data_IF_374097188506
#
_entry.id   IF_374097188506
#
_cell.length_a   1.000
_cell.length_b   1.000
_cell.length_c   1.000
_cell.angle_alpha   90.00
_cell.angle_beta   90.00
_cell.angle_gamma   90.00
#
_symmetry.space_group_name_H-M   'P 1'
#
loop_
_entity.id
_entity.type
_entity.pdbx_description
1 polymer ?
2 non-polymer ?
3 non-polymer ?
4 non-polymer ?
5 water ?
#
# COMPACT_ATOMS: atom_id res chain seq x y z
N UNK A 1 -1.00 9.40 5.73
CA UNK A 1 -2.12 9.01 6.63
C UNK A 1 -3.27 10.03 6.59
N UNK A 2 -4.50 9.54 6.77
CA UNK A 2 -5.71 10.37 6.74
C UNK A 2 -6.38 10.49 8.11
N UNK A 3 -7.52 11.20 8.15
CA UNK A 3 -8.32 11.38 9.36
C UNK A 3 -9.65 10.68 9.11
N UNK A 4 -10.15 9.95 10.11
CA UNK A 4 -11.43 9.25 9.97
C UNK A 4 -12.40 9.70 11.06
N UNK A 5 -12.03 10.80 11.72
CA UNK A 5 -12.87 11.36 12.76
C UNK A 5 -13.70 12.54 12.26
N UNK A 6 -13.59 12.85 10.96
CA UNK A 6 -14.36 13.95 10.35
C UNK A 6 -15.81 13.65 10.68
N UNK A 7 -16.51 14.66 11.19
CA UNK A 7 -17.89 14.47 11.58
C UNK A 7 -18.94 14.99 10.61
N UNK A 8 -19.81 14.06 10.20
CA UNK A 8 -20.89 14.30 9.26
C UNK A 8 -21.94 15.24 9.85
N UNK A 9 -22.65 15.93 8.96
CA UNK A 9 -23.67 16.86 9.39
C UNK A 9 -24.84 16.22 10.11
N UNK A 10 -25.27 16.83 11.21
CA UNK A 10 -26.43 16.34 11.98
C UNK A 10 -27.64 16.84 11.23
N UNK A 11 -28.43 15.93 10.70
CA UNK A 11 -29.60 16.32 9.94
C UNK A 11 -29.15 16.80 8.59
N UNK A 12 -28.27 16.01 7.99
CA UNK A 12 -27.72 16.31 6.68
C UNK A 12 -28.84 15.91 5.72
N UNK A 13 -29.13 16.77 4.76
CA UNK A 13 -30.20 16.51 3.80
C UNK A 13 -29.66 15.99 2.47
N UNK A 14 -29.79 14.68 2.22
CA UNK A 14 -29.30 14.08 0.98
C UNK A 14 -30.12 14.32 -0.29
N UNK A 15 -31.39 14.66 -0.14
CA UNK A 15 -32.21 14.93 -1.31
C UNK A 15 -31.76 16.23 -1.97
N UNK A 16 -31.19 17.12 -1.17
CA UNK A 16 -30.73 18.41 -1.68
C UNK A 16 -29.31 18.28 -2.20
N UNK A 17 -28.49 17.55 -1.45
CA UNK A 17 -27.10 17.38 -1.83
C UNK A 17 -26.97 16.63 -3.13
N UNK A 18 -27.59 15.45 -3.17
CA UNK A 18 -27.56 14.58 -4.32
C UNK A 18 -28.63 14.89 -5.33
N UNK A 19 -28.69 16.13 -5.78
CA UNK A 19 -29.70 16.53 -6.76
C UNK A 19 -29.24 16.48 -8.22
N UNK A 20 -28.02 16.01 -8.48
CA UNK A 20 -27.54 15.91 -9.85
C UNK A 20 -26.98 17.19 -10.40
N UNK A 21 -26.83 18.17 -9.53
CA UNK A 21 -26.29 19.46 -9.90
C UNK A 21 -24.81 19.46 -9.65
N UNK A 22 -24.16 20.53 -10.07
CA UNK A 22 -22.72 20.69 -9.96
C UNK A 22 -22.26 21.54 -8.76
N UNK A 23 -21.24 21.06 -8.06
CA UNK A 23 -20.66 21.76 -6.92
C UNK A 23 -19.29 22.13 -7.40
N UNK A 24 -18.84 23.35 -7.10
CA UNK A 24 -17.54 23.83 -7.53
C UNK A 24 -16.69 23.94 -6.29
N UNK A 25 -15.40 23.66 -6.40
CA UNK A 25 -14.53 23.83 -5.25
C UNK A 25 -14.06 25.27 -5.35
N UNK A 26 -14.31 26.06 -4.32
CA UNK A 26 -13.90 27.44 -4.38
C UNK A 26 -12.66 27.67 -3.51
N UNK A 27 -12.45 26.78 -2.55
CA UNK A 27 -11.35 26.89 -1.59
C UNK A 27 -11.05 25.51 -1.09
N UNK A 28 -9.80 25.25 -0.74
CA UNK A 28 -9.47 23.93 -0.22
C UNK A 28 -8.25 23.95 0.69
N UNK A 29 -8.03 22.83 1.35
CA UNK A 29 -6.91 22.66 2.24
C UNK A 29 -6.42 21.22 2.12
N UNK A 30 -5.19 21.11 1.62
CA UNK A 30 -4.47 19.87 1.42
C UNK A 30 -3.48 19.72 2.59
N UNK A 31 -3.64 18.68 3.38
CA UNK A 31 -2.76 18.49 4.53
C UNK A 31 -1.41 17.90 4.15
N UNK A 32 -1.37 17.24 3.01
CA UNK A 32 -0.16 16.61 2.51
C UNK A 32 -0.01 17.08 1.07
N UNK A 33 0.40 18.34 0.87
CA UNK A 33 0.56 18.86 -0.49
C UNK A 33 1.78 18.33 -1.26
N UNK A 34 1.62 18.21 -2.57
CA UNK A 34 2.68 17.75 -3.47
C UNK A 34 3.93 18.64 -3.35
N UNK A 35 5.10 18.08 -3.68
CA UNK A 35 6.34 18.84 -3.61
C UNK A 35 6.44 19.78 -4.80
N UNK A 36 5.66 19.52 -5.85
CA UNK A 36 5.64 20.37 -7.03
C UNK A 36 4.38 21.27 -7.06
N UNK A 37 4.56 22.62 -7.08
CA UNK A 37 3.44 23.59 -7.11
C UNK A 37 2.48 23.37 -8.27
N UNK A 38 1.18 23.48 -8.00
CA UNK A 38 0.15 23.25 -9.01
C UNK A 38 -1.18 23.99 -8.83
N UNK A 39 -1.56 24.76 -9.84
CA UNK A 39 -2.84 25.49 -9.80
C UNK A 39 -3.98 24.48 -9.96
N UNK A 40 -4.94 24.51 -9.04
CA UNK A 40 -5.98 23.46 -9.18
C UNK A 40 -7.47 23.93 -9.25
N UNK A 41 -8.14 23.22 -10.14
CA UNK A 41 -9.56 23.43 -10.34
C UNK A 41 -10.27 22.09 -10.29
N UNK A 42 -11.42 22.06 -9.64
CA UNK A 42 -12.20 20.83 -9.56
C UNK A 42 -13.65 21.19 -9.31
N UNK A 43 -14.54 20.29 -9.74
CA UNK A 43 -15.97 20.46 -9.55
C UNK A 43 -16.46 19.03 -9.53
N UNK A 44 -17.68 18.80 -9.04
CA UNK A 44 -18.26 17.47 -9.01
C UNK A 44 -19.77 17.63 -9.17
N UNK A 45 -20.47 16.53 -9.43
CA UNK A 45 -21.90 16.57 -9.59
C UNK A 45 -22.34 15.29 -8.90
N UNK A 46 -22.99 15.44 -7.76
CA UNK A 46 -23.46 14.29 -7.02
C UNK A 46 -24.94 14.15 -7.33
N UNK A 47 -25.39 12.93 -7.61
CA UNK A 47 -26.78 12.70 -7.95
C UNK A 47 -27.13 11.23 -7.86
N UNK A 48 -28.20 10.82 -8.50
CA UNK A 48 -28.60 9.40 -8.48
C UNK A 48 -28.92 8.98 -9.91
N UNK A 49 -28.89 7.69 -10.16
CA UNK A 49 -29.19 7.22 -11.49
C UNK A 49 -29.28 5.72 -11.46
N UNK A 50 -30.36 5.22 -12.02
CA UNK A 50 -30.64 3.79 -12.08
C UNK A 50 -30.83 3.20 -10.69
N UNK A 51 -30.88 4.04 -9.67
CA UNK A 51 -31.09 3.56 -8.32
C UNK A 51 -29.89 3.61 -7.38
N UNK A 52 -28.79 4.22 -7.82
CA UNK A 52 -27.62 4.29 -6.97
C UNK A 52 -27.16 5.71 -6.92
N UNK A 53 -26.44 6.02 -5.87
CA UNK A 53 -25.87 7.33 -5.68
C UNK A 53 -24.65 7.31 -6.61
N UNK A 54 -24.52 8.34 -7.43
CA UNK A 54 -23.43 8.44 -8.35
C UNK A 54 -22.79 9.79 -8.08
N UNK A 55 -21.49 9.90 -8.37
CA UNK A 55 -20.75 11.14 -8.21
C UNK A 55 -19.80 11.27 -9.39
N UNK A 56 -19.81 12.41 -10.07
CA UNK A 56 -18.92 12.59 -11.19
C UNK A 56 -17.94 13.69 -10.77
N UNK A 57 -16.64 13.45 -11.00
CA UNK A 57 -15.56 14.36 -10.63
C UNK A 57 -14.84 14.98 -11.84
N UNK A 58 -14.25 16.16 -11.63
CA UNK A 58 -13.55 16.88 -12.70
C UNK A 58 -12.35 17.61 -12.09
N UNK A 59 -11.19 17.52 -12.74
CA UNK A 59 -10.00 18.23 -12.29
C UNK A 59 -9.49 18.92 -13.52
N UNK A 60 -8.93 20.10 -13.34
CA UNK A 60 -8.43 20.88 -14.45
C UNK A 60 -7.16 21.57 -13.96
N UNK A 61 -6.22 21.77 -14.87
CA UNK A 61 -4.98 22.43 -14.55
C UNK A 61 -4.98 23.61 -15.51
N UNK A 62 -5.16 24.83 -14.99
CA UNK A 62 -5.17 25.96 -15.93
C UNK A 62 -3.82 26.17 -16.62
N UNK A 63 -2.75 25.71 -15.97
CA UNK A 63 -1.40 25.86 -16.51
C UNK A 63 -1.08 24.94 -17.69
N UNK A 64 -1.29 23.64 -17.49
CA UNK A 64 -1.02 22.65 -18.53
C UNK A 64 -2.23 22.39 -19.40
N UNK A 65 -3.38 22.90 -18.97
CA UNK A 65 -4.65 22.69 -19.66
C UNK A 65 -5.15 21.26 -19.53
N UNK A 66 -4.48 20.50 -18.66
CA UNK A 66 -4.78 19.11 -18.33
C UNK A 66 -6.23 18.99 -17.85
N UNK A 67 -6.82 17.86 -18.13
CA UNK A 67 -8.18 17.60 -17.64
C UNK A 67 -8.40 16.11 -17.46
N UNK A 68 -9.11 15.77 -16.40
CA UNK A 68 -9.45 14.36 -16.18
C UNK A 68 -10.77 14.25 -15.38
N UNK A 69 -11.49 13.21 -15.76
CA UNK A 69 -12.80 12.89 -15.18
C UNK A 69 -12.77 11.54 -14.46
N UNK A 70 -13.77 11.38 -13.56
CA UNK A 70 -13.97 10.15 -12.80
C UNK A 70 -15.45 10.03 -12.52
N UNK A 71 -15.89 8.79 -12.36
CA UNK A 71 -17.26 8.49 -12.04
C UNK A 71 -17.16 7.32 -11.05
N UNK A 72 -17.96 7.36 -9.97
CA UNK A 72 -17.99 6.30 -8.98
C UNK A 72 -19.41 6.07 -8.56
N UNK A 73 -19.65 4.87 -8.06
CA UNK A 73 -20.93 4.46 -7.52
C UNK A 73 -20.69 4.63 -6.03
N UNK A 74 -21.48 5.46 -5.35
CA UNK A 74 -21.26 5.66 -3.93
C UNK A 74 -22.02 4.65 -3.07
N UNK A 75 -21.46 4.37 -1.91
CA UNK A 75 -22.06 3.46 -0.95
C UNK A 75 -22.02 4.20 0.40
N UNK A 76 -23.19 4.28 1.03
CA UNK A 76 -23.39 5.00 2.29
C UNK A 76 -22.92 4.28 3.53
N UNK A 77 -21.94 4.85 4.21
CA UNK A 77 -21.43 4.27 5.46
C UNK A 77 -22.34 4.73 6.61
N UNK A 78 -22.79 5.97 6.51
CA UNK A 78 -23.66 6.60 7.48
C UNK A 78 -24.05 7.85 6.70
N UNK A 79 -25.24 8.44 6.97
CA UNK A 79 -25.61 9.66 6.22
C UNK A 79 -24.54 10.76 6.36
N UNK A 80 -24.00 11.22 5.25
CA UNK A 80 -22.96 12.23 5.31
C UNK A 80 -21.59 11.63 5.02
N UNK A 81 -21.43 10.33 5.29
CA UNK A 81 -20.15 9.61 5.05
C UNK A 81 -20.27 8.63 3.88
N UNK A 82 -19.49 8.84 2.83
CA UNK A 82 -19.60 7.96 1.64
C UNK A 82 -18.24 7.41 1.18
N UNK A 83 -18.28 6.23 0.55
CA UNK A 83 -17.11 5.59 -0.01
C UNK A 83 -17.31 5.51 -1.51
N UNK A 84 -16.32 5.98 -2.27
CA UNK A 84 -16.46 6.01 -3.69
C UNK A 84 -15.42 5.18 -4.44
N UNK A 85 -15.87 4.19 -5.20
CA UNK A 85 -14.98 3.36 -5.98
C UNK A 85 -14.94 3.95 -7.37
N UNK A 86 -13.94 4.78 -7.61
CA UNK A 86 -13.84 5.49 -8.88
C UNK A 86 -13.24 4.80 -10.08
N UNK A 87 -13.59 5.33 -11.24
CA UNK A 87 -13.10 4.83 -12.50
C UNK A 87 -12.84 6.06 -13.39
N UNK A 88 -11.62 6.18 -13.91
CA UNK A 88 -11.21 7.28 -14.78
C UNK A 88 -11.83 7.08 -16.15
N UNK A 89 -12.43 8.13 -16.70
CA UNK A 89 -13.13 7.99 -17.97
C UNK A 89 -12.88 9.17 -18.84
N UNK A 90 -13.22 9.03 -20.12
CA UNK A 90 -13.10 10.16 -21.03
C UNK A 90 -14.36 11.03 -20.79
N UNK A 91 -14.42 12.22 -21.36
CA UNK A 91 -15.59 13.05 -21.11
C UNK A 91 -16.89 12.45 -21.61
N UNK A 92 -16.79 11.37 -22.36
CA UNK A 92 -17.97 10.72 -22.90
C UNK A 92 -18.26 9.39 -22.20
N UNK A 93 -17.55 9.11 -21.11
CA UNK A 93 -17.79 7.87 -20.40
C UNK A 93 -16.92 6.68 -20.76
N UNK A 94 -16.04 6.81 -21.76
CA UNK A 94 -15.14 5.71 -22.15
C UNK A 94 -14.12 5.52 -21.03
N UNK A 95 -13.99 4.30 -20.52
CA UNK A 95 -13.08 3.96 -19.43
C UNK A 95 -11.60 3.95 -19.73
N UNK A 96 -10.84 4.76 -19.01
CA UNK A 96 -9.41 4.80 -19.17
C UNK A 96 -8.80 3.86 -18.13
N UNK A 97 -9.29 3.92 -16.89
CA UNK A 97 -8.79 3.06 -15.80
C UNK A 97 -9.98 2.47 -15.04
N UNK A 98 -10.16 1.16 -15.16
CA UNK A 98 -11.29 0.47 -14.54
C UNK A 98 -11.33 0.64 -13.02
N UNK A 99 -12.44 0.21 -12.45
CA UNK A 99 -12.62 0.27 -11.01
C UNK A 99 -11.66 -0.75 -10.43
N UNK A 100 -11.04 -0.42 -9.31
CA UNK A 100 -10.09 -1.32 -8.69
C UNK A 100 -10.17 -1.29 -7.18
N UNK A 101 -9.91 -2.45 -6.58
CA UNK A 101 -9.94 -2.63 -5.14
C UNK A 101 -9.18 -1.56 -4.37
N UNK A 102 -7.92 -1.37 -4.71
CA UNK A 102 -7.13 -0.37 -4.01
C UNK A 102 -7.54 1.07 -4.27
N UNK A 103 -8.32 1.29 -5.33
CA UNK A 103 -8.75 2.63 -5.71
C UNK A 103 -10.11 3.08 -5.21
N UNK A 104 -10.09 4.10 -4.35
CA UNK A 104 -11.32 4.64 -3.80
C UNK A 104 -11.06 5.84 -2.94
N UNK A 105 -12.06 6.68 -2.78
CA UNK A 105 -11.91 7.79 -1.89
C UNK A 105 -13.15 7.81 -1.02
N UNK A 106 -13.01 8.39 0.16
CA UNK A 106 -14.11 8.49 1.08
C UNK A 106 -14.25 9.95 1.50
N UNK A 107 -15.48 10.44 1.49
CA UNK A 107 -15.71 11.81 1.90
C UNK A 107 -16.82 11.91 2.91
N UNK A 108 -16.71 12.96 3.71
CA UNK A 108 -17.66 13.26 4.74
C UNK A 108 -18.20 14.66 4.46
N UNK A 109 -19.52 14.76 4.46
CA UNK A 109 -20.18 16.03 4.24
C UNK A 109 -20.27 16.58 5.67
N UNK A 110 -19.41 17.54 5.99
CA UNK A 110 -19.37 18.16 7.31
C UNK A 110 -20.45 19.24 7.51
N UNK A 111 -20.78 19.92 6.43
CA UNK A 111 -21.80 20.97 6.42
C UNK A 111 -22.34 21.14 4.99
N UNK A 112 -23.63 21.42 4.86
CA UNK A 112 -24.25 21.63 3.54
C UNK A 112 -25.52 22.47 3.61
N UNK A 113 -25.64 23.36 2.63
CA UNK A 113 -26.75 24.29 2.45
C UNK A 113 -27.35 23.94 1.12
N UNK A 114 -28.10 24.91 0.62
CA UNK A 114 -28.77 24.85 -0.66
C UNK A 114 -27.77 25.50 -1.60
N UNK A 115 -26.77 26.15 -1.03
CA UNK A 115 -25.81 26.85 -1.83
C UNK A 115 -24.33 26.61 -1.48
N UNK A 116 -24.07 25.99 -0.35
CA UNK A 116 -22.70 25.76 0.05
C UNK A 116 -22.47 24.47 0.80
N UNK A 117 -21.21 24.11 0.93
CA UNK A 117 -20.88 22.88 1.63
C UNK A 117 -19.42 22.86 2.03
N UNK A 118 -19.12 21.99 2.97
CA UNK A 118 -17.76 21.81 3.45
C UNK A 118 -17.63 20.30 3.53
N UNK A 119 -16.66 19.76 2.79
CA UNK A 119 -16.42 18.34 2.83
C UNK A 119 -14.95 17.96 3.18
N UNK A 120 -14.81 16.73 3.65
CA UNK A 120 -13.52 16.21 3.97
C UNK A 120 -13.41 15.02 3.04
N UNK A 121 -12.30 14.92 2.33
CA UNK A 121 -12.15 13.78 1.46
C UNK A 121 -10.78 13.12 1.66
N UNK A 122 -10.78 11.80 1.59
CA UNK A 122 -9.55 11.03 1.73
C UNK A 122 -9.37 10.12 0.53
N UNK A 123 -8.32 10.34 -0.23
CA UNK A 123 -8.01 9.54 -1.41
C UNK A 123 -7.02 8.39 -1.17
N UNK A 124 -7.43 7.20 -1.56
CA UNK A 124 -6.61 6.01 -1.46
C UNK A 124 -6.48 5.58 -2.91
N UNK A 125 -5.25 5.47 -3.40
CA UNK A 125 -5.08 5.04 -4.78
C UNK A 125 -4.17 3.84 -4.87
N UNK A 126 -4.71 2.69 -4.47
CA UNK A 126 -3.96 1.45 -4.48
C UNK A 126 -3.30 1.18 -3.14
N UNK A 127 -4.13 1.08 -2.11
CA UNK A 127 -3.72 0.83 -0.72
C UNK A 127 -2.92 1.97 -0.09
N UNK A 128 -2.53 2.94 -0.90
CA UNK A 128 -1.75 4.03 -0.38
C UNK A 128 -2.70 5.17 -0.05
N UNK A 129 -2.62 5.59 1.21
CA UNK A 129 -3.43 6.68 1.68
C UNK A 129 -2.80 7.93 1.12
N UNK A 130 -3.50 8.60 0.23
CA UNK A 130 -2.92 9.79 -0.37
C UNK A 130 -3.12 11.11 0.38
N UNK A 131 -3.62 11.07 1.62
CA UNK A 131 -3.80 12.29 2.39
C UNK A 131 -5.14 13.04 2.55
N UNK A 132 -5.22 13.80 3.65
CA UNK A 132 -6.38 14.62 4.06
C UNK A 132 -6.70 15.81 3.16
N UNK A 133 -7.95 15.90 2.70
CA UNK A 133 -8.33 17.05 1.90
C UNK A 133 -9.70 17.61 2.33
N UNK A 134 -9.71 18.91 2.61
CA UNK A 134 -10.93 19.61 3.02
C UNK A 134 -11.27 20.58 1.91
N UNK A 135 -12.50 20.56 1.45
CA UNK A 135 -12.91 21.45 0.37
C UNK A 135 -14.15 22.26 0.76
N UNK A 136 -14.23 23.48 0.24
CA UNK A 136 -15.39 24.34 0.45
C UNK A 136 -16.04 24.35 -0.94
N UNK A 137 -17.29 23.88 -1.02
CA UNK A 137 -18.01 23.85 -2.29
C UNK A 137 -19.12 24.91 -2.30
N UNK A 138 -19.50 25.34 -3.51
CA UNK A 138 -20.59 26.30 -3.68
C UNK A 138 -21.27 25.94 -4.97
N UNK A 139 -22.59 26.18 -5.06
CA UNK A 139 -23.37 25.87 -6.25
C UNK A 139 -23.10 26.93 -7.32
N UNK A 140 -22.43 28.00 -6.91
CA UNK A 140 -22.06 29.05 -7.85
C UNK A 140 -20.55 29.23 -7.74
N UNK A 141 -19.85 29.14 -8.86
CA UNK A 141 -18.40 29.25 -8.88
C UNK A 141 -17.78 30.56 -8.42
N UNK A 142 -18.52 31.65 -8.54
CA UNK A 142 -18.01 32.98 -8.18
C UNK A 142 -18.33 33.52 -6.81
N UNK A 143 -18.84 32.68 -5.94
CA UNK A 143 -19.19 33.17 -4.62
C UNK A 143 -18.19 32.82 -3.55
N UNK A 144 -17.89 33.84 -2.77
CA UNK A 144 -16.99 33.78 -1.63
C UNK A 144 -17.70 32.99 -0.53
N UNK A 145 -16.95 32.24 0.28
CA UNK A 145 -17.54 31.43 1.34
C UNK A 145 -18.30 32.32 2.32
N UNK A 146 -19.52 31.90 2.66
CA UNK A 146 -20.36 32.66 3.59
C UNK A 146 -20.05 32.38 5.04
N UNK A 147 -20.71 33.12 5.93
CA UNK A 147 -20.49 32.93 7.35
C UNK A 147 -20.79 31.54 7.84
N UNK A 148 -21.79 30.88 7.25
CA UNK A 148 -22.15 29.55 7.69
C UNK A 148 -21.10 28.49 7.40
N UNK A 149 -20.52 28.48 6.20
CA UNK A 149 -19.47 27.47 5.89
C UNK A 149 -18.24 27.77 6.77
N UNK A 150 -17.89 29.05 6.87
CA UNK A 150 -16.76 29.47 7.66
C UNK A 150 -16.89 29.14 9.15
N UNK A 151 -18.12 29.06 9.65
CA UNK A 151 -18.34 28.73 11.04
C UNK A 151 -18.09 27.26 11.15
N UNK A 152 -18.44 26.53 10.08
CA UNK A 152 -18.28 25.07 9.98
C UNK A 152 -16.79 24.69 9.90
N UNK A 153 -16.02 25.54 9.22
CA UNK A 153 -14.59 25.32 9.10
C UNK A 153 -14.03 25.46 10.52
N UNK A 154 -14.44 26.50 11.23
CA UNK A 154 -14.00 26.73 12.60
C UNK A 154 -14.48 25.64 13.55
N UNK A 155 -15.67 25.14 13.33
CA UNK A 155 -16.20 24.12 14.21
C UNK A 155 -15.39 22.82 14.04
N UNK A 156 -14.70 22.72 12.91
CA UNK A 156 -13.88 21.54 12.62
C UNK A 156 -12.47 21.68 13.20
N UNK A 157 -12.20 22.82 13.83
CA UNK A 157 -10.92 23.11 14.45
C UNK A 157 -9.86 23.52 13.43
N UNK A 158 -10.32 23.99 12.27
CA UNK A 158 -9.45 24.46 11.19
C UNK A 158 -9.49 25.99 11.08
N UNK A 159 -8.57 26.54 10.30
CA UNK A 159 -8.48 27.97 10.04
C UNK A 159 -8.75 28.22 8.55
N UNK A 160 -9.75 29.02 8.23
CA UNK A 160 -10.07 29.30 6.85
C UNK A 160 -8.97 30.04 6.12
N UNK A 161 -8.17 30.77 6.89
CA UNK A 161 -7.08 31.53 6.32
C UNK A 161 -6.00 30.60 5.79
N UNK A 162 -6.03 29.35 6.20
CA UNK A 162 -5.06 28.38 5.72
C UNK A 162 -5.60 27.74 4.43
N UNK A 163 -6.83 28.09 4.05
CA UNK A 163 -7.46 27.56 2.85
C UNK A 163 -6.97 28.32 1.64
N UNK A 164 -6.94 27.65 0.48
CA UNK A 164 -6.47 28.25 -0.76
C UNK A 164 -7.63 28.46 -1.72
N UNK A 165 -7.77 29.67 -2.25
CA UNK A 165 -8.86 29.98 -3.16
C UNK A 165 -8.55 29.70 -4.62
N UNK A 166 -9.44 28.95 -5.27
CA UNK A 166 -9.31 28.64 -6.69
C UNK A 166 -9.88 29.77 -7.56
N UNK A 167 -10.56 30.71 -6.91
CA UNK A 167 -11.20 31.86 -7.55
C UNK A 167 -10.31 32.59 -8.57
N UNK A 168 -9.00 32.56 -8.34
CA UNK A 168 -8.06 33.25 -9.22
C UNK A 168 -7.15 32.37 -10.09
N UNK A 169 -7.51 31.09 -10.29
CA UNK A 169 -6.68 30.18 -11.08
C UNK A 169 -7.13 30.06 -12.52
N UNK A 170 -7.90 31.03 -13.00
CA UNK A 170 -8.38 30.99 -14.37
C UNK A 170 -8.98 29.64 -14.70
N UNK A 171 -9.88 29.16 -13.84
CA UNK A 171 -10.50 27.85 -14.07
C UNK A 171 -11.49 27.82 -15.23
N UNK A 172 -11.77 26.62 -15.73
CA UNK A 172 -12.69 26.39 -16.84
C UNK A 172 -13.33 25.06 -16.47
N UNK A 173 -14.66 24.98 -16.52
CA UNK A 173 -15.41 23.78 -16.15
C UNK A 173 -16.23 23.19 -17.27
N UNK A 174 -16.54 21.90 -17.17
CA UNK A 174 -17.36 21.22 -18.17
C UNK A 174 -18.54 20.54 -17.47
N UNK A 175 -19.54 21.36 -17.13
CA UNK A 175 -20.73 20.90 -16.43
C UNK A 175 -21.61 20.04 -17.27
N UNK A 176 -21.58 20.28 -18.57
CA UNK A 176 -22.40 19.49 -19.44
C UNK A 176 -21.96 18.03 -19.31
N UNK A 177 -20.66 17.79 -19.51
CA UNK A 177 -20.12 16.44 -19.40
C UNK A 177 -20.22 15.92 -17.99
N UNK A 178 -19.98 16.79 -17.00
CA UNK A 178 -20.08 16.36 -15.60
C UNK A 178 -21.44 15.76 -15.29
N UNK A 179 -22.51 16.42 -15.72
CA UNK A 179 -23.87 15.95 -15.45
C UNK A 179 -24.27 14.66 -16.18
N UNK A 180 -23.74 14.48 -17.37
CA UNK A 180 -24.02 13.29 -18.16
C UNK A 180 -23.17 12.09 -17.76
N UNK A 181 -22.02 12.29 -17.13
CA UNK A 181 -21.17 11.15 -16.71
C UNK A 181 -21.86 10.46 -15.56
N UNK A 182 -22.88 11.11 -15.01
CA UNK A 182 -23.66 10.61 -13.87
C UNK A 182 -24.32 9.27 -14.13
N UNK A 183 -24.75 9.07 -15.37
CA UNK A 183 -25.43 7.83 -15.77
C UNK A 183 -24.48 6.76 -16.30
N UNK A 184 -23.20 7.15 -16.43
CA UNK A 184 -22.12 6.29 -16.95
C UNK A 184 -21.46 5.38 -15.92
N UNK B 1 11.31 -1.03 -5.54
CA UNK B 1 10.36 -2.19 -5.55
C UNK B 1 11.11 -3.51 -5.83
N UNK B 2 10.32 -4.58 -5.93
CA UNK B 2 10.84 -5.92 -6.16
C UNK B 2 10.80 -6.36 -7.62
N UNK B 3 11.32 -7.55 -7.88
CA UNK B 3 11.34 -8.14 -9.22
C UNK B 3 10.68 -9.51 -9.11
N UNK B 4 9.76 -9.80 -10.03
CA UNK B 4 9.04 -11.09 -10.02
C UNK B 4 9.52 -12.01 -11.15
N UNK B 5 10.67 -11.66 -11.72
CA UNK B 5 11.28 -12.43 -12.81
C UNK B 5 12.29 -13.49 -12.34
N UNK B 6 12.65 -13.48 -11.05
CA UNK B 6 13.58 -14.47 -10.51
C UNK B 6 13.05 -15.84 -10.89
N UNK B 7 13.93 -16.67 -11.46
CA UNK B 7 13.53 -18.00 -11.91
C UNK B 7 13.73 -19.05 -10.81
N UNK B 8 12.72 -19.90 -10.62
CA UNK B 8 12.80 -20.96 -9.62
C UNK B 8 13.74 -21.98 -10.21
N UNK B 9 14.35 -22.80 -9.37
CA UNK B 9 15.28 -23.80 -9.89
C UNK B 9 14.55 -24.83 -10.74
N UNK B 10 15.23 -25.25 -11.81
CA UNK B 10 14.68 -26.25 -12.72
C UNK B 10 15.02 -27.63 -12.12
N UNK B 11 13.98 -28.39 -11.82
CA UNK B 11 14.16 -29.70 -11.20
C UNK B 11 14.42 -29.51 -9.72
N UNK B 12 13.76 -28.52 -9.12
CA UNK B 12 13.90 -28.19 -7.70
C UNK B 12 13.33 -29.33 -6.83
N UNK B 13 14.14 -29.85 -5.91
CA UNK B 13 13.70 -30.92 -5.02
C UNK B 13 13.18 -30.34 -3.70
N UNK B 14 11.86 -30.35 -3.51
CA UNK B 14 11.26 -29.80 -2.32
C UNK B 14 11.56 -30.64 -1.11
N UNK B 15 11.69 -31.94 -1.31
CA UNK B 15 11.97 -32.89 -0.23
C UNK B 15 13.26 -32.62 0.51
N UNK B 16 14.23 -32.03 -0.18
CA UNK B 16 15.53 -31.73 0.43
C UNK B 16 15.49 -30.40 1.19
N UNK B 17 14.94 -29.40 0.52
CA UNK B 17 14.83 -28.05 1.03
C UNK B 17 13.91 -28.01 2.27
N UNK B 18 12.70 -28.55 2.16
CA UNK B 18 11.71 -28.57 3.24
C UNK B 18 11.79 -29.81 4.13
N UNK B 19 12.98 -30.10 4.62
CA UNK B 19 13.19 -31.29 5.44
C UNK B 19 13.18 -31.03 6.95
N UNK B 20 12.84 -29.80 7.35
CA UNK B 20 12.77 -29.47 8.77
C UNK B 20 14.07 -29.00 9.41
N UNK B 21 15.10 -28.82 8.60
CA UNK B 21 16.38 -28.42 9.12
C UNK B 21 16.64 -26.96 8.91
N UNK B 22 17.66 -26.45 9.59
CA UNK B 22 18.06 -25.06 9.52
C UNK B 22 18.94 -24.72 8.31
N UNK B 23 18.81 -23.48 7.84
CA UNK B 23 19.60 -22.96 6.74
C UNK B 23 20.12 -21.65 7.33
N UNK B 24 21.41 -21.36 7.15
CA UNK B 24 21.95 -20.11 7.68
C UNK B 24 22.14 -19.19 6.51
N UNK B 25 22.03 -17.89 6.74
CA UNK B 25 22.26 -16.95 5.67
C UNK B 25 23.73 -16.60 5.82
N UNK B 26 24.53 -16.93 4.82
CA UNK B 26 25.96 -16.66 4.88
C UNK B 26 26.31 -15.38 4.16
N UNK B 27 25.60 -15.07 3.09
CA UNK B 27 25.88 -13.86 2.32
C UNK B 27 24.56 -13.36 1.82
N UNK B 28 24.46 -12.06 1.58
CA UNK B 28 23.22 -11.54 1.08
C UNK B 28 23.43 -10.27 0.30
N UNK B 29 22.47 -9.98 -0.56
CA UNK B 29 22.52 -8.79 -1.37
C UNK B 29 21.20 -8.06 -1.22
N UNK B 30 21.30 -6.84 -0.72
CA UNK B 30 20.15 -5.96 -0.52
C UNK B 30 20.06 -4.94 -1.66
N UNK B 31 18.93 -4.89 -2.35
CA UNK B 31 18.75 -3.92 -3.42
C UNK B 31 18.26 -2.62 -2.81
N UNK B 32 17.64 -2.71 -1.62
CA UNK B 32 17.17 -1.52 -0.90
C UNK B 32 17.91 -1.38 0.44
N UNK B 33 19.19 -1.01 0.39
CA UNK B 33 19.97 -0.85 1.63
C UNK B 33 19.53 0.36 2.48
N UNK B 34 20.29 0.67 3.54
CA UNK B 34 19.91 1.78 4.42
C UNK B 34 20.92 2.94 4.40
N UNK B 35 20.68 3.91 5.28
CA UNK B 35 21.57 5.06 5.48
C UNK B 35 22.29 4.72 6.78
N UNK B 36 21.66 3.86 7.58
CA UNK B 36 22.22 3.39 8.85
C UNK B 36 22.58 1.92 8.54
N UNK B 37 23.76 1.67 7.92
CA UNK B 37 24.23 0.32 7.54
C UNK B 37 24.31 -0.69 8.70
N UNK B 38 23.63 -1.85 8.53
CA UNK B 38 23.61 -2.88 9.58
C UNK B 38 24.19 -4.25 9.22
N UNK B 39 24.71 -4.94 10.25
CA UNK B 39 25.28 -6.27 10.13
C UNK B 39 24.27 -7.29 10.68
N UNK B 40 23.46 -7.82 9.77
CA UNK B 40 22.44 -8.78 10.13
C UNK B 40 22.84 -10.24 10.20
N UNK B 41 22.09 -10.95 11.02
CA UNK B 41 22.26 -12.37 11.22
C UNK B 41 20.87 -12.90 11.03
N UNK B 42 20.73 -13.95 10.24
CA UNK B 42 19.41 -14.50 10.03
C UNK B 42 19.57 -15.97 9.72
N UNK B 43 18.52 -16.73 10.00
CA UNK B 43 18.47 -18.14 9.76
C UNK B 43 16.99 -18.48 9.66
N UNK B 44 16.68 -19.66 9.11
CA UNK B 44 15.30 -20.11 8.94
C UNK B 44 15.29 -21.63 8.97
N UNK B 45 14.13 -22.22 9.11
CA UNK B 45 13.99 -23.67 9.14
C UNK B 45 12.73 -23.89 8.34
N UNK B 46 12.81 -24.72 7.33
CA UNK B 46 11.67 -24.99 6.48
C UNK B 46 11.31 -26.47 6.53
N UNK B 47 10.01 -26.76 6.58
CA UNK B 47 9.56 -28.14 6.63
C UNK B 47 8.06 -28.23 6.45
N UNK B 48 7.48 -29.35 6.83
CA UNK B 48 6.04 -29.51 6.74
C UNK B 48 5.50 -29.84 8.10
N UNK B 49 4.30 -29.34 8.38
CA UNK B 49 3.66 -29.61 9.65
C UNK B 49 2.20 -29.65 9.30
N UNK B 50 1.53 -30.72 9.70
CA UNK B 50 0.11 -30.89 9.43
C UNK B 50 -0.22 -30.78 7.94
N UNK B 51 0.69 -31.26 7.09
CA UNK B 51 0.44 -31.23 5.66
C UNK B 51 0.66 -29.91 4.95
N UNK B 52 1.11 -28.91 5.71
CA UNK B 52 1.38 -27.60 5.15
C UNK B 52 2.88 -27.34 5.20
N UNK B 53 3.33 -26.56 4.22
CA UNK B 53 4.72 -26.16 4.14
C UNK B 53 4.85 -24.99 5.09
N UNK B 54 5.52 -25.19 6.21
CA UNK B 54 5.71 -24.13 7.18
C UNK B 54 7.15 -23.63 7.08
N UNK B 55 7.42 -22.45 7.64
CA UNK B 55 8.77 -21.91 7.65
C UNK B 55 8.92 -21.05 8.89
N UNK B 56 10.08 -21.13 9.55
CA UNK B 56 10.35 -20.35 10.77
C UNK B 56 11.59 -19.50 10.57
N UNK B 57 11.45 -18.19 10.76
CA UNK B 57 12.52 -17.23 10.59
C UNK B 57 13.12 -16.71 11.88
N UNK B 58 14.38 -16.30 11.77
CA UNK B 58 15.14 -15.79 12.90
C UNK B 58 16.04 -14.68 12.39
N UNK B 59 16.04 -13.55 13.10
CA UNK B 59 16.85 -12.39 12.77
C UNK B 59 17.51 -12.07 14.07
N UNK B 60 18.70 -11.54 13.97
CA UNK B 60 19.48 -11.22 15.13
C UNK B 60 20.30 -10.02 14.75
N UNK B 61 20.55 -9.21 15.75
CA UNK B 61 21.34 -8.03 15.55
C UNK B 61 22.47 -8.20 16.55
N UNK B 62 23.68 -8.50 16.07
CA UNK B 62 24.79 -8.67 17.01
C UNK B 62 24.94 -7.47 17.96
N UNK B 63 24.90 -6.27 17.40
CA UNK B 63 25.05 -5.02 18.15
C UNK B 63 24.13 -4.86 19.36
N UNK B 64 22.83 -4.86 19.09
CA UNK B 64 21.83 -4.69 20.13
C UNK B 64 21.42 -5.97 20.85
N UNK B 65 21.73 -7.13 20.28
CA UNK B 65 21.32 -8.38 20.89
C UNK B 65 19.82 -8.59 20.60
N UNK B 66 19.24 -7.65 19.85
CA UNK B 66 17.84 -7.71 19.45
C UNK B 66 17.62 -8.98 18.65
N UNK B 67 16.44 -9.54 18.74
CA UNK B 67 16.18 -10.75 17.99
C UNK B 67 14.70 -11.07 17.86
N UNK B 68 14.20 -11.31 16.63
CA UNK B 68 12.80 -11.66 16.45
C UNK B 68 12.57 -12.98 15.71
N UNK B 69 11.39 -13.56 15.89
CA UNK B 69 11.01 -14.82 15.26
C UNK B 69 9.72 -14.58 14.46
N UNK B 70 9.44 -15.45 13.49
CA UNK B 70 8.24 -15.36 12.67
C UNK B 70 7.94 -16.78 12.29
N UNK B 71 6.68 -17.10 12.02
CA UNK B 71 6.31 -18.44 11.56
C UNK B 71 5.36 -18.24 10.37
N UNK B 72 5.50 -19.06 9.33
CA UNK B 72 4.68 -18.91 8.14
C UNK B 72 4.11 -20.21 7.64
N UNK B 73 3.06 -20.08 6.85
CA UNK B 73 2.41 -21.14 6.17
C UNK B 73 2.63 -20.69 4.78
N UNK B 74 3.22 -21.52 3.93
CA UNK B 74 3.51 -21.10 2.57
C UNK B 74 2.54 -21.68 1.57
N UNK B 75 2.24 -20.88 0.55
CA UNK B 75 1.37 -21.30 -0.54
C UNK B 75 2.34 -21.38 -1.73
N UNK B 76 2.34 -22.52 -2.40
CA UNK B 76 3.23 -22.74 -3.54
C UNK B 76 2.64 -22.24 -4.84
N UNK B 77 3.16 -21.13 -5.36
CA UNK B 77 2.69 -20.58 -6.61
C UNK B 77 3.05 -21.53 -7.75
N UNK B 78 4.23 -22.12 -7.63
CA UNK B 78 4.77 -23.04 -8.60
C UNK B 78 5.96 -23.66 -7.92
N UNK B 79 6.51 -24.74 -8.49
CA UNK B 79 7.68 -25.35 -7.84
C UNK B 79 8.81 -24.34 -7.64
N UNK B 80 9.21 -24.15 -6.39
CA UNK B 80 10.28 -23.24 -6.07
C UNK B 80 9.87 -21.80 -5.83
N UNK B 81 8.57 -21.53 -5.94
CA UNK B 81 8.03 -20.20 -5.72
C UNK B 81 6.90 -20.25 -4.68
N UNK B 82 7.10 -19.53 -3.57
CA UNK B 82 6.11 -19.56 -2.46
C UNK B 82 5.75 -18.16 -1.94
N UNK B 83 4.55 -18.09 -1.40
CA UNK B 83 4.05 -16.87 -0.78
C UNK B 83 3.89 -17.22 0.70
N UNK B 84 4.35 -16.36 1.60
CA UNK B 84 4.26 -16.67 3.01
C UNK B 84 3.56 -15.61 3.84
N UNK B 85 2.46 -15.96 4.50
CA UNK B 85 1.79 -14.99 5.37
C UNK B 85 2.31 -15.27 6.78
N UNK B 86 3.18 -14.39 7.25
CA UNK B 86 3.81 -14.56 8.55
C UNK B 86 3.21 -13.87 9.76
N UNK B 87 3.65 -14.32 10.93
CA UNK B 87 3.29 -13.69 12.18
C UNK B 87 4.53 -13.60 13.08
N UNK B 88 4.66 -12.51 13.83
CA UNK B 88 5.76 -12.36 14.76
C UNK B 88 5.38 -13.23 15.95
N UNK B 89 6.32 -14.01 16.47
CA UNK B 89 6.03 -14.85 17.62
C UNK B 89 7.17 -14.69 18.59
N UNK B 90 6.98 -15.15 19.81
CA UNK B 90 8.01 -15.11 20.84
C UNK B 90 8.73 -16.42 20.64
N UNK B 91 9.92 -16.57 21.19
CA UNK B 91 10.66 -17.82 21.01
C UNK B 91 9.89 -19.09 21.44
N UNK B 92 8.78 -18.89 22.15
CA UNK B 92 7.94 -20.01 22.61
C UNK B 92 6.70 -20.23 21.75
N UNK B 93 6.42 -19.35 20.79
CA UNK B 93 5.26 -19.53 19.94
C UNK B 93 4.13 -18.56 20.19
N UNK B 94 4.31 -17.68 21.17
CA UNK B 94 3.29 -16.68 21.50
C UNK B 94 3.20 -15.62 20.40
N UNK B 95 2.00 -15.41 19.87
CA UNK B 95 1.78 -14.41 18.82
C UNK B 95 1.87 -12.96 19.32
N UNK B 96 2.73 -12.19 18.67
CA UNK B 96 2.89 -10.80 19.01
C UNK B 96 2.10 -10.03 17.97
N UNK B 97 2.34 -10.33 16.68
CA UNK B 97 1.64 -9.69 15.58
C UNK B 97 1.03 -10.75 14.70
N UNK B 98 -0.26 -11.03 14.88
CA UNK B 98 -0.94 -12.07 14.11
C UNK B 98 -0.88 -11.91 12.60
N UNK B 99 -1.43 -12.90 11.90
CA UNK B 99 -1.46 -12.92 10.44
C UNK B 99 -2.38 -11.85 9.90
N UNK B 100 -1.92 -11.11 8.90
CA UNK B 100 -2.72 -10.06 8.27
C UNK B 100 -2.46 -10.06 6.76
N UNK B 101 -3.51 -9.85 5.98
CA UNK B 101 -3.41 -9.86 4.52
C UNK B 101 -2.27 -9.06 3.85
N UNK B 102 -2.09 -7.80 4.21
CA UNK B 102 -1.03 -7.01 3.60
C UNK B 102 0.39 -7.23 4.07
N UNK B 103 0.59 -8.26 4.88
CA UNK B 103 1.91 -8.61 5.42
C UNK B 103 2.29 -9.99 4.90
N UNK B 104 3.23 -10.04 3.97
CA UNK B 104 3.66 -11.31 3.41
C UNK B 104 4.97 -11.16 2.68
N UNK B 105 5.63 -12.29 2.44
CA UNK B 105 6.84 -12.25 1.68
C UNK B 105 6.72 -13.42 0.73
N UNK B 106 7.22 -13.22 -0.49
CA UNK B 106 7.23 -14.25 -1.52
C UNK B 106 8.68 -14.59 -1.79
N UNK B 107 8.94 -15.84 -2.12
CA UNK B 107 10.31 -16.17 -2.42
C UNK B 107 10.44 -17.29 -3.43
N UNK B 108 11.55 -17.21 -4.17
CA UNK B 108 11.93 -18.18 -5.20
C UNK B 108 13.25 -18.86 -4.87
N UNK B 109 13.25 -20.18 -4.92
CA UNK B 109 14.47 -20.95 -4.70
C UNK B 109 15.05 -21.01 -6.11
N UNK B 110 16.11 -20.24 -6.34
CA UNK B 110 16.78 -20.18 -7.63
C UNK B 110 17.75 -21.37 -7.79
N UNK B 111 18.37 -21.77 -6.68
CA UNK B 111 19.29 -22.90 -6.64
C UNK B 111 19.28 -23.54 -5.26
N UNK B 112 19.47 -24.85 -5.21
CA UNK B 112 19.50 -25.52 -3.94
C UNK B 112 20.06 -26.89 -4.11
N UNK B 113 20.88 -27.30 -3.16
CA UNK B 113 21.38 -28.67 -3.17
C UNK B 113 21.39 -29.12 -1.73
N UNK B 114 22.05 -30.22 -1.43
CA UNK B 114 22.06 -30.76 -0.09
C UNK B 114 22.68 -29.92 0.98
N UNK B 115 23.37 -28.85 0.61
CA UNK B 115 24.02 -28.05 1.63
C UNK B 115 24.12 -26.56 1.33
N UNK B 116 23.67 -26.13 0.16
CA UNK B 116 23.74 -24.73 -0.21
C UNK B 116 22.53 -24.32 -1.02
N UNK B 117 22.27 -23.02 -1.08
CA UNK B 117 21.12 -22.54 -1.80
C UNK B 117 21.17 -21.03 -1.96
N UNK B 118 20.51 -20.55 -3.01
CA UNK B 118 20.39 -19.12 -3.32
C UNK B 118 18.88 -18.85 -3.50
N UNK B 119 18.36 -17.86 -2.78
CA UNK B 119 16.94 -17.56 -2.88
C UNK B 119 16.77 -16.07 -3.07
N UNK B 120 15.64 -15.70 -3.65
CA UNK B 120 15.33 -14.30 -3.82
C UNK B 120 14.11 -14.11 -2.93
N UNK B 121 14.06 -13.00 -2.20
CA UNK B 121 12.94 -12.77 -1.31
C UNK B 121 12.46 -11.34 -1.41
N UNK B 122 11.15 -11.19 -1.44
CA UNK B 122 10.56 -9.86 -1.48
C UNK B 122 9.59 -9.72 -0.29
N UNK B 123 9.84 -8.74 0.56
CA UNK B 123 9.02 -8.51 1.72
C UNK B 123 7.94 -7.45 1.52
N UNK B 124 6.70 -7.84 1.87
CA UNK B 124 5.53 -6.97 1.80
C UNK B 124 4.98 -6.72 3.21
N UNK B 125 5.05 -5.48 3.67
CA UNK B 125 4.56 -5.14 5.00
C UNK B 125 3.71 -3.89 4.90
N UNK B 126 2.41 -4.04 5.14
CA UNK B 126 1.52 -2.90 5.05
C UNK B 126 1.17 -2.65 3.60
N UNK B 127 1.05 -3.76 2.86
CA UNK B 127 0.73 -3.72 1.42
C UNK B 127 1.79 -2.86 0.73
N UNK B 128 2.87 -2.62 1.45
CA UNK B 128 3.99 -1.84 0.98
C UNK B 128 5.04 -2.81 0.48
N UNK B 129 6.21 -2.30 0.13
CA UNK B 129 7.32 -3.11 -0.38
C UNK B 129 8.62 -2.71 0.25
N UNK B 130 9.20 -3.60 1.06
CA UNK B 130 10.47 -3.28 1.69
C UNK B 130 11.63 -3.64 0.75
N UNK B 131 11.28 -4.05 -0.47
CA UNK B 131 12.27 -4.36 -1.47
C UNK B 131 12.94 -5.71 -1.59
N UNK B 132 13.70 -5.80 -2.68
CA UNK B 132 14.47 -6.97 -3.10
C UNK B 132 15.58 -7.43 -2.16
N UNK B 133 15.83 -8.73 -2.18
CA UNK B 133 16.89 -9.31 -1.36
C UNK B 133 17.21 -10.71 -1.80
N UNK B 134 18.50 -10.95 -2.09
CA UNK B 134 19.01 -12.26 -2.50
C UNK B 134 19.89 -12.76 -1.38
N UNK B 135 19.75 -14.03 -1.05
CA UNK B 135 20.53 -14.58 0.05
C UNK B 135 21.15 -15.91 -0.27
N UNK B 136 22.41 -16.08 0.15
CA UNK B 136 23.11 -17.35 0.03
C UNK B 136 22.95 -18.08 1.38
N UNK B 137 22.44 -19.30 1.29
CA UNK B 137 22.20 -20.12 2.47
C UNK B 137 23.11 -21.32 2.50
N UNK B 138 23.38 -21.81 3.70
CA UNK B 138 24.17 -23.03 3.86
C UNK B 138 23.70 -23.81 5.07
N UNK B 139 23.80 -25.12 5.01
CA UNK B 139 23.42 -25.92 6.16
C UNK B 139 24.45 -25.74 7.28
N UNK B 140 25.63 -25.17 6.97
CA UNK B 140 26.70 -24.92 7.95
C UNK B 140 26.91 -23.43 8.01
N UNK B 141 26.94 -22.88 9.21
CA UNK B 141 27.10 -21.44 9.33
C UNK B 141 28.51 -20.98 9.05
N UNK B 142 29.46 -21.91 9.08
CA UNK B 142 30.86 -21.57 8.86
C UNK B 142 31.41 -21.92 7.47
N UNK B 143 30.52 -22.29 6.55
CA UNK B 143 30.95 -22.65 5.23
C UNK B 143 30.82 -21.49 4.28
N UNK B 144 31.89 -21.21 3.56
CA UNK B 144 31.93 -20.14 2.57
C UNK B 144 31.20 -20.67 1.35
N UNK B 145 30.75 -19.79 0.47
CA UNK B 145 29.99 -20.21 -0.70
C UNK B 145 30.79 -21.03 -1.72
N UNK B 146 30.27 -22.20 -2.08
CA UNK B 146 30.94 -23.04 -3.05
C UNK B 146 30.78 -22.61 -4.50
N UNK B 147 31.36 -23.37 -5.41
CA UNK B 147 31.29 -23.02 -6.83
C UNK B 147 29.90 -23.14 -7.43
N UNK B 148 29.07 -24.03 -6.90
CA UNK B 148 27.71 -24.17 -7.43
C UNK B 148 26.80 -22.98 -7.12
N UNK B 149 26.64 -22.56 -5.88
CA UNK B 149 25.79 -21.38 -5.63
C UNK B 149 26.34 -20.13 -6.35
N UNK B 150 27.66 -19.95 -6.35
CA UNK B 150 28.24 -18.79 -7.04
C UNK B 150 28.03 -18.84 -8.55
N UNK B 151 27.78 -20.04 -9.07
CA UNK B 151 27.55 -20.19 -10.48
C UNK B 151 26.10 -19.81 -10.73
N UNK B 152 25.27 -20.05 -9.73
CA UNK B 152 23.85 -19.73 -9.79
C UNK B 152 23.71 -18.22 -9.71
N UNK B 153 24.57 -17.60 -8.92
CA UNK B 153 24.58 -16.15 -8.77
C UNK B 153 24.86 -15.54 -10.13
N UNK B 154 25.87 -16.10 -10.81
CA UNK B 154 26.27 -15.63 -12.12
C UNK B 154 25.13 -15.81 -13.10
N UNK B 155 24.51 -16.98 -13.05
CA UNK B 155 23.40 -17.23 -13.91
C UNK B 155 22.26 -16.21 -13.73
N UNK B 156 22.18 -15.50 -12.59
CA UNK B 156 21.08 -14.52 -12.37
C UNK B 156 21.52 -13.11 -12.70
N UNK B 157 22.67 -13.01 -13.36
CA UNK B 157 23.23 -11.74 -13.77
C UNK B 157 23.61 -10.85 -12.61
N UNK B 158 23.99 -11.47 -11.51
CA UNK B 158 24.44 -10.76 -10.31
C UNK B 158 25.96 -10.95 -10.18
N UNK B 159 26.58 -10.17 -9.30
CA UNK B 159 28.01 -10.25 -9.01
C UNK B 159 28.16 -10.65 -7.55
N UNK B 160 28.80 -11.78 -7.29
CA UNK B 160 28.97 -12.22 -5.91
C UNK B 160 29.80 -11.23 -5.11
N UNK B 161 30.56 -10.41 -5.81
CA UNK B 161 31.40 -9.39 -5.20
C UNK B 161 30.53 -8.41 -4.45
N UNK B 162 29.29 -8.25 -4.91
CA UNK B 162 28.34 -7.35 -4.30
C UNK B 162 27.75 -7.93 -3.02
N UNK B 163 27.67 -9.25 -2.91
CA UNK B 163 27.12 -9.84 -1.71
C UNK B 163 27.90 -9.51 -0.45
N UNK B 164 27.18 -9.29 0.65
CA UNK B 164 27.78 -8.98 1.94
C UNK B 164 27.83 -10.31 2.70
N UNK B 165 28.87 -10.50 3.48
CA UNK B 165 29.02 -11.72 4.25
C UNK B 165 28.65 -11.50 5.71
N UNK B 166 28.07 -12.53 6.34
CA UNK B 166 27.68 -12.48 7.75
C UNK B 166 28.63 -13.24 8.67
N UNK B 167 29.75 -13.72 8.13
CA UNK B 167 30.70 -14.50 8.94
C UNK B 167 31.38 -13.80 10.13
N UNK B 168 32.00 -12.65 9.88
CA UNK B 168 32.68 -11.90 10.94
C UNK B 168 31.69 -10.91 11.56
N UNK B 169 30.48 -11.40 11.87
CA UNK B 169 29.42 -10.60 12.47
C UNK B 169 29.12 -10.98 13.90
N UNK B 170 29.80 -12.01 14.40
CA UNK B 170 29.59 -12.50 15.77
C UNK B 170 28.11 -12.89 15.96
N UNK B 171 27.60 -13.63 14.98
CA UNK B 171 26.21 -14.09 14.97
C UNK B 171 25.95 -15.21 15.97
N UNK B 172 24.79 -15.12 16.63
CA UNK B 172 24.40 -16.15 17.57
C UNK B 172 23.10 -16.67 16.99
N UNK B 173 22.82 -17.96 17.15
CA UNK B 173 21.61 -18.56 16.60
C UNK B 173 20.87 -19.35 17.65
N UNK B 174 19.61 -19.65 17.38
CA UNK B 174 18.81 -20.43 18.30
C UNK B 174 18.01 -21.41 17.46
N UNK B 175 18.65 -22.50 17.09
CA UNK B 175 18.02 -23.51 16.25
C UNK B 175 17.05 -24.40 16.97
N UNK B 176 17.28 -24.60 18.26
CA UNK B 176 16.39 -25.45 19.02
C UNK B 176 14.99 -24.83 18.97
N UNK B 177 14.88 -23.51 19.16
CA UNK B 177 13.59 -22.85 19.11
C UNK B 177 13.12 -22.67 17.65
N UNK B 178 14.06 -22.44 16.75
CA UNK B 178 13.72 -22.31 15.33
C UNK B 178 13.02 -23.58 14.84
N UNK B 179 13.45 -24.71 15.34
CA UNK B 179 12.90 -25.97 14.91
C UNK B 179 11.55 -26.32 15.53
N UNK B 180 11.37 -25.94 16.80
CA UNK B 180 10.11 -26.26 17.48
C UNK B 180 8.96 -25.29 17.09
N UNK B 181 9.32 -24.11 16.59
CA UNK B 181 8.37 -23.09 16.14
C UNK B 181 7.66 -23.55 14.88
N UNK B 182 8.21 -24.58 14.23
CA UNK B 182 7.64 -25.12 13.01
C UNK B 182 6.28 -25.79 13.25
N UNK B 183 5.92 -25.96 14.52
CA UNK B 183 4.65 -26.57 14.94
C UNK B 183 3.57 -25.57 15.36
N UNK B 184 3.99 -24.35 15.70
CA UNK B 184 3.06 -23.30 16.12
C UNK B 184 2.68 -22.40 14.93
X LIG C 1 -7.66 14.88 -4.88
X LIG C 1 -7.19 14.72 -3.84
X LIG D 1 -25.80 30.63 2.51
X LIG D 1 -27.10 29.94 2.53
X LIG D 1 -25.81 31.73 3.52
X LIG D 1 -25.55 31.18 1.17
X LIG D 1 -24.73 29.68 2.86
X LIG E 1 -6.56 13.00 -8.19
X LIG E 1 -10.74 13.04 -5.75
X LIG E 1 -10.30 17.87 -5.20
X LIG E 1 -5.68 17.57 -6.59
X LIG E 1 -7.80 12.66 -7.68
X LIG E 1 -8.50 11.42 -7.92
X LIG E 1 -9.68 11.43 -7.22
X LIG E 1 -9.68 12.65 -6.53
X LIG E 1 -10.80 10.41 -7.29
X LIG E 1 -7.99 10.28 -8.78
X LIG E 1 -8.19 10.48 -10.27
X LIG E 1 -7.77 9.26 -11.08
X LIG E 1 -6.54 9.06 -11.21
X LIG E 1 -8.65 8.50 -11.58
X LIG E 1 -11.00 14.38 -5.41
X LIG E 1 -12.22 14.87 -4.84
X LIG E 1 -12.12 16.21 -4.69
X LIG E 1 -10.81 16.59 -5.17
X LIG E 1 -13.37 13.93 -4.44
X LIG E 1 -13.06 17.01 -4.05
X LIG E 1 -13.82 17.94 -4.69
X LIG E 1 -9.06 18.19 -5.59
X LIG E 1 -8.44 19.49 -5.35
X LIG E 1 -7.11 19.42 -5.61
X LIG E 1 -6.89 18.04 -6.06
X LIG E 1 -9.16 20.70 -4.85
X LIG E 1 -6.13 20.40 -5.36
X LIG E 1 -5.33 20.22 -4.24
X LIG E 1 -5.50 16.29 -7.20
X LIG E 1 -4.32 15.93 -7.95
X LIG E 1 -4.59 14.62 -8.40
X LIG E 1 -5.92 14.21 -7.96
X LIG E 1 -3.08 16.82 -8.06
X LIG E 1 -3.67 13.67 -9.16
X LIG E 1 -3.06 12.66 -8.21
X LIG E 1 -2.98 11.27 -8.83
X LIG E 1 -2.54 10.34 -8.12
X LIG E 1 -3.37 11.12 -10.01
X LIG E 1 -8.59 13.46 -6.89
X LIG E 1 -10.13 15.45 -5.64
X LIG E 1 -8.11 17.26 -6.05
X LIG E 1 -6.49 15.25 -7.25
X LIG E 1 -8.35 15.35 -6.56
X LIG F 1 14.22 -9.25 5.48
X LIG F 1 14.08 -8.76 4.44
X LIG G 1 28.29 -28.19 -2.56
X LIG G 1 27.31 -27.12 -2.88
X LIG G 1 27.64 -29.52 -2.65
X LIG G 1 28.83 -27.98 -1.20
X LIG G 1 29.40 -28.12 -3.53
X LIG H 1 12.16 -8.05 8.74
X LIG H 1 11.92 -12.02 6.01
X LIG H 1 16.78 -11.99 5.74
X LIG H 1 16.81 -7.46 7.38
X LIG H 1 11.73 -9.28 8.23
X LIG H 1 10.32 -9.67 8.22
X LIG H 1 10.26 -10.77 7.40
X LIG H 1 11.58 -10.99 6.87
X LIG H 1 9.07 -11.71 7.24
X LIG H 1 9.20 -9.01 9.01
X LIG H 1 9.36 -9.39 10.48
X LIG H 1 8.09 -9.21 11.29
X LIG H 1 7.60 -10.19 11.89
X LIG H 1 7.57 -8.08 11.32
X LIG H 1 13.23 -12.39 5.73
X LIG H 1 13.63 -13.65 5.07
X LIG H 1 15.00 -13.63 5.00
X LIG H 1 15.44 -12.38 5.64
X LIG H 1 12.71 -14.68 4.41
X LIG H 1 15.89 -14.45 4.28
X LIG H 1 15.96 -15.79 4.46
X LIG H 1 17.22 -10.77 6.18
X LIG H 1 18.61 -10.31 6.10
X LIG H 1 18.63 -8.96 6.38
X LIG H 1 17.20 -8.63 6.74
X LIG H 1 19.84 -11.18 5.90
X LIG H 1 19.76 -8.12 6.39
X LIG H 1 19.78 -7.08 5.49
X LIG H 1 15.57 -7.31 7.98
X LIG H 1 15.15 -6.05 8.57
X LIG H 1 13.82 -6.16 8.93
X LIG H 1 13.44 -7.54 8.58
X LIG H 1 16.04 -4.80 8.68
X LIG H 1 12.98 -4.97 9.49
X LIG H 1 11.43 -4.81 9.53
X LIG H 1 10.89 -4.44 10.94
X LIG H 1 11.20 -3.32 11.43
X LIG H 1 10.15 -5.27 11.55
X LIG H 1 12.51 -10.13 7.43
X LIG H 1 14.35 -11.61 6.10
X LIG H 1 16.34 -9.77 6.62
X LIG H 1 14.53 -8.24 7.96
X LIG H 1 14.48 -10.00 7.13
#
# INVERSE_FOLDING_TARGET
KCTKNALAQTGFNKDKYFNGDVWYVTDYLDLEPDDVPKRYCAALAAGTASGKLKEALYHYDPKTQDTFYDVSELQEESPGKYTANFKKVEKNGNVKVDVTSGNYYTFTVMYADDSSALIHTCLHKGNKDLGDLYAVLNRNKDTNAGDKVKGAVTAASLKFSDFISTKDNKCEYDNVSLKSLLTK
KCTKNALAQTGFNKDKYFNGDVWYVTDYLDLEPDDVPKRYCAALAAGTASGKLKEALYHYDPKTQDTFYDVSELQEESPGKYTANFKKVEKNGNVKVDVTSGNYYTFTVMYADDSSALIHTCLHKGNKDLGDLYAVLNRNKDTNAGDKVKGAVTAASLKFSDFISTKDNKCEYDNVSLKSLLTK
CYN C N
PO4 P O1 O2 O3 O4
HEM CHA CHB CHC CHD C1A C2A C3A C4A CMA CAA CBA CGA O1A O2A C1B C2B C3B C4B CMB CAB CBB C1C C2C C3C C4C CMC CAC CBC C1D C2D C3D C4D CMD CAD CBD CGD O1D O2D NA NB NC ND FE
CYN C N
PO4 P O1 O2 O3 O4
HEM CHA CHB CHC CHD C1A C2A C3A C4A CMA CAA CBA CGA O1A O2A C1B C2B C3B C4B CMB CAB CBB C1C C2C C3C C4C CMC CAC CBC C1D C2D C3D C4D CMD CAD CBD CGD O1D O2D NA NB NC ND FE
#
